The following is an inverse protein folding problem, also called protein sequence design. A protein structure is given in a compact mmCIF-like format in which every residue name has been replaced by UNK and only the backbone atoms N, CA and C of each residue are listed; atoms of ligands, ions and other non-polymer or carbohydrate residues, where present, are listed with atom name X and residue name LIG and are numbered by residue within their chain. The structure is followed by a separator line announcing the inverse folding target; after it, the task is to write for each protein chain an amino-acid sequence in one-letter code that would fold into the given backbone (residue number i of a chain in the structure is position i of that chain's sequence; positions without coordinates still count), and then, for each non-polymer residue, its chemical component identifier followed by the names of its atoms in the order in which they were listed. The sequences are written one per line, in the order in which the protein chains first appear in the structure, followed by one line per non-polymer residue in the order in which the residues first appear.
data_IF_604621843579
#
_entry.id   IF_604621843579
#
_cell.length_a   1.000
_cell.length_b   1.000
_cell.length_c   1.000
_cell.angle_alpha   90.00
_cell.angle_beta   90.00
_cell.angle_gamma   90.00
#
_symmetry.space_group_name_H-M   'P 1'
#
loop_
_entity.id
_entity.type
_entity.pdbx_description
1 polymer ?
#
# COMPACT_ATOMS: atom_id res chain seq x y z
N UNK A 1 13.31 -16.15 0.92
CA UNK A 1 12.44 -15.31 1.51
C UNK A 1 11.02 -15.72 0.38
N UNK A 2 10.16 -16.48 1.23
CA UNK A 2 8.64 -16.87 0.74
C UNK A 2 7.94 -15.76 1.95
N UNK A 3 7.30 -15.31 0.47
CA UNK A 3 6.14 -14.36 0.35
C UNK A 3 4.37 -14.92 0.71
N UNK A 4 3.63 -14.13 1.63
CA UNK A 4 2.47 -14.84 1.95
C UNK A 4 1.69 -14.41 0.48
N UNK A 5 0.56 -14.69 0.14
CA UNK A 5 -0.22 -14.54 -1.04
C UNK A 5 -0.62 -12.61 -0.63
N UNK A 6 -1.18 -12.66 0.75
CA UNK A 6 -1.71 -11.27 1.03
C UNK A 6 -0.24 -10.44 1.11
N UNK A 7 0.97 -10.72 1.27
CA UNK A 7 1.90 -9.79 1.61
C UNK A 7 2.59 -9.50 -0.32
N UNK A 8 2.35 -10.52 -1.25
CA UNK A 8 2.34 -10.04 -2.75
C UNK A 8 1.40 -9.38 -2.93
N UNK A 9 0.47 -9.14 -3.07
CA UNK A 9 -1.28 -8.27 -3.19
C UNK A 9 -0.76 -7.37 -2.74
N UNK A 10 -0.32 -6.98 -1.27
CA UNK A 10 -0.17 -6.02 -1.01
C UNK A 10 1.15 -4.89 -1.35
N UNK A 11 2.31 -5.20 -1.79
CA UNK A 11 3.17 -5.00 -2.86
C UNK A 11 2.60 -4.47 -3.88
N UNK A 12 1.72 -5.46 -4.85
CA UNK A 12 1.46 -4.80 -6.13
C UNK A 12 0.32 -3.93 -6.33
N UNK A 13 -0.50 -3.90 -5.06
CA UNK A 13 -1.19 -2.58 -4.81
C UNK A 13 -0.83 -1.33 -4.41
N UNK A 14 0.25 -1.31 -3.70
CA UNK A 14 0.95 -0.06 -3.36
C UNK A 14 1.79 0.39 -4.59
N UNK A 15 2.33 -1.03 -5.82
CA UNK A 15 2.77 -0.65 -6.53
C UNK A 15 1.70 0.39 -7.81
N UNK A 16 0.66 0.22 -7.80
CA UNK A 16 -0.59 0.45 -8.58
C UNK A 16 -0.80 1.59 -8.13
N UNK A 17 -1.32 1.60 -7.18
CA UNK A 17 -2.34 2.84 -6.14
C UNK A 17 -1.28 3.64 -5.56
N UNK A 18 -0.27 3.33 -5.23
CA UNK A 18 0.77 4.15 -4.42
C UNK A 18 0.89 3.64 -2.95
N UNK A 19 0.85 4.97 -2.44
CA UNK A 19 1.48 4.20 -0.96
C UNK A 19 0.18 4.92 -0.09
N UNK A 20 -0.14 3.60 0.75
CA UNK A 20 -1.58 3.81 1.28
C UNK A 20 -1.58 3.32 3.34
N UNK A 21 -2.61 3.16 3.67
CA UNK A 21 -2.73 3.00 5.43
C UNK A 21 -3.13 1.32 5.22
N UNK A 22 -2.94 0.93 6.17
CA UNK A 22 -3.31 -0.76 6.83
C UNK A 22 -4.95 -1.06 6.26
N UNK A 23 -5.29 -0.01 6.91
CA UNK A 23 -6.89 0.04 7.58
C UNK A 23 -7.73 0.26 5.31
N UNK A 24 -7.01 1.31 5.02
CA UNK A 24 -7.24 1.22 3.00
C UNK A 24 -7.33 0.05 2.72
N UNK A 25 -5.72 -0.65 2.93
CA UNK A 25 -5.61 -1.66 1.60
C UNK A 25 -6.60 -2.75 2.46
N UNK A 26 -6.79 -3.03 3.77
CA UNK A 26 -7.61 -4.48 4.13
C UNK A 26 -8.84 -3.95 3.30
N UNK A 27 -9.78 -2.91 2.78
CA UNK A 27 -10.71 -2.43 2.44
C UNK A 27 -10.80 -2.30 0.52
N UNK A 28 -9.44 -2.03 0.08
CA UNK A 28 -9.56 -1.70 -0.84
C UNK A 28 -8.16 -2.89 -2.29
N UNK A 29 -7.68 -4.10 -1.32
CA UNK A 29 -6.97 -4.84 -1.88
C UNK A 29 -7.00 -4.88 -3.52
N UNK A 30 -6.15 -4.76 -4.18
CA UNK A 30 -6.16 -5.05 -5.71
C UNK A 30 -7.28 -4.08 -6.38
N UNK A 31 -8.06 -3.05 -5.89
CA UNK A 31 -9.16 -2.01 -6.64
C UNK A 31 -10.03 -2.87 -6.35
N UNK A 32 -10.04 -3.38 -5.19
CA UNK A 32 -12.02 -4.31 -4.90
C UNK A 32 -12.24 -2.83 -4.11
N UNK A 33 -13.40 -3.04 -4.41
CA UNK A 33 -14.42 -1.11 -3.95
C UNK A 33 -15.48 -2.41 -3.09
N UNK A 34 -15.52 -2.95 -2.04
CA UNK A 34 -16.66 -3.38 -1.38
C UNK A 34 -16.97 -2.53 0.38
N UNK A 35 -17.83 -2.80 0.80
CA UNK A 35 -18.44 -1.79 1.93
C UNK A 35 -17.73 -2.81 2.75
N UNK A 36 -17.03 -4.31 3.06
CA UNK A 36 -16.77 -4.95 4.08
C UNK A 36 -15.11 -5.58 3.48
N UNK A 37 -14.06 -5.32 4.70
CA UNK A 37 -12.53 -5.34 4.16
C UNK A 37 -12.19 -7.25 3.38
N UNK A 38 -12.04 -6.82 2.65
CA UNK A 38 -11.29 -8.11 1.91
C UNK A 38 -10.84 -8.99 2.32
N UNK A 39 -9.58 -8.00 3.79
CA UNK A 39 -8.84 -8.79 4.11
C UNK A 39 -8.54 -8.23 5.65
N UNK A 40 -9.09 -9.20 6.68
CA UNK A 40 -8.88 -8.34 8.38
C UNK A 40 -7.60 -7.48 8.32
N UNK A 41 -7.95 -6.20 8.91
CA UNK A 41 -7.03 -5.17 8.92
C UNK A 41 -5.79 -5.63 9.91
N UNK A 42 -5.96 -6.47 11.26
CA UNK A 42 -4.96 -7.11 11.99
C UNK A 42 -3.88 -8.03 10.96
N UNK A 43 -4.82 -8.70 9.80
CA UNK A 43 -3.55 -9.47 8.53
C UNK A 43 -3.03 -7.96 7.90
N UNK A 44 -3.11 -7.71 7.70
CA UNK A 44 -2.67 -6.74 6.42
C UNK A 44 -1.45 -5.85 7.74
N UNK A 45 -1.91 -5.84 8.69
CA UNK A 45 -0.86 -4.99 9.60
C UNK A 45 -0.24 -6.20 10.03
N UNK A 46 -0.01 -7.55 9.98
CA UNK A 46 1.84 -8.12 10.49
C UNK A 46 2.18 -8.31 8.96
N UNK A 47 1.21 -8.19 7.94
CA UNK A 47 1.76 -8.50 6.54
C UNK A 47 2.81 -7.35 6.20
N UNK A 48 2.16 -5.65 6.29
CA UNK A 48 3.13 -4.78 6.39
C UNK A 48 4.08 -5.03 7.09
N UNK A 49 3.87 -5.20 8.49
CA UNK A 49 5.45 -5.40 9.24
C UNK A 49 6.17 -6.38 9.15
N UNK A 50 5.75 -7.59 8.48
CA UNK A 50 7.40 -8.20 7.53
C UNK A 50 7.74 -7.92 6.83
N UNK A 51 6.59 -7.69 5.50
CA UNK A 51 7.03 -6.46 4.52
C UNK A 51 7.86 -5.64 4.95
N UNK A 52 8.32 -4.63 6.03
CA UNK A 52 8.83 -3.64 6.66
C UNK A 52 10.01 -3.78 7.42
N UNK A 53 10.12 -5.41 7.94
CA UNK A 53 11.44 -6.19 8.38
C UNK A 53 12.46 -6.59 7.11
N UNK A 54 11.76 -7.05 5.92
CA UNK A 54 12.21 -7.39 4.56
C UNK A 54 12.76 -5.98 4.09
N UNK A 55 12.69 -5.56 4.44
CA UNK A 55 12.70 -3.58 3.68
C UNK A 55 12.67 -3.39 2.47
N UNK A 56 11.14 -3.90 2.31
CA UNK A 56 10.30 -4.00 0.80
C UNK A 56 9.69 -2.80 0.96
N UNK A 57 8.87 -2.52 1.97
CA UNK A 57 8.26 -1.04 2.42
C UNK A 57 8.86 -0.19 3.65
N UNK A 58 8.06 0.97 3.65
CA UNK A 58 8.72 1.44 4.95
C UNK A 58 7.60 2.35 5.64
N UNK A 59 7.33 2.13 7.05
CA UNK A 59 6.58 3.10 7.65
C UNK A 59 7.05 4.80 7.40
N UNK A 60 5.97 5.43 7.13
CA UNK A 60 5.59 6.91 7.07
C UNK A 60 5.47 7.32 8.26
N UNK A 61 6.12 7.65 9.51
CA UNK A 61 5.54 8.24 10.93
C UNK A 61 5.41 9.76 10.67
N UNK A 62 4.84 10.66 9.96
CA UNK A 62 4.69 12.51 9.51
C UNK A 62 3.23 12.54 10.46
N UNK A 63 2.95 13.58 11.46
CA UNK A 63 2.41 14.16 11.22
C UNK A 63 1.96 15.60 10.08
N UNK A 64 0.97 15.05 9.40
CA UNK A 64 0.26 16.35 8.17
C UNK A 64 0.80 17.77 8.80
N UNK A 65 1.64 17.97 9.75
CA UNK A 65 1.99 19.24 10.07
C UNK A 65 2.40 20.55 9.10
N UNK A 66 1.38 21.03 8.62
CA UNK A 66 1.20 22.86 7.99
C UNK A 66 2.45 22.82 7.33
N UNK A 67 2.32 23.03 5.71
CA UNK A 67 2.94 23.89 4.53
C UNK A 67 3.66 22.76 4.08
N UNK A 68 2.93 22.59 2.82
CA UNK A 68 3.62 22.20 1.39
C UNK A 68 5.20 22.73 0.93
N UNK A 69 5.96 22.28 1.19
CA UNK A 69 7.28 22.71 0.74
C UNK A 69 7.25 22.31 -0.68
N UNK A 70 7.99 22.70 -2.25
CA UNK A 70 8.13 22.42 -2.77
C UNK A 70 8.45 20.67 -3.32
N UNK A 71 9.53 20.51 -2.32
CA UNK A 71 10.40 19.04 -2.40
C UNK A 71 9.52 17.83 -1.71
N UNK A 72 7.66 18.02 -0.99
CA UNK A 72 7.14 16.84 -0.90
C UNK A 72 6.67 16.16 -1.84
N UNK A 73 6.81 15.15 -1.81
CA UNK A 73 6.27 13.76 -2.78
C UNK A 73 4.88 14.34 -3.52
N UNK A 74 4.13 14.27 -4.65
CA UNK A 74 3.40 15.00 -5.20
C UNK A 74 1.71 14.54 -4.54
N UNK A 75 1.75 12.81 -4.07
CA UNK A 75 0.97 12.03 -3.59
C UNK A 75 0.63 12.69 -2.46
N UNK A 76 1.62 13.16 -1.05
CA UNK A 76 0.79 13.70 0.23
C UNK A 76 0.34 14.95 -0.30
N UNK A 77 0.62 15.69 -1.24
CA UNK A 77 -0.26 17.07 -1.87
C UNK A 77 -2.02 16.59 -1.98
N UNK A 78 -2.12 15.60 -3.28
CA UNK A 78 -3.48 15.04 -3.56
C UNK A 78 -4.50 14.87 -2.01
N UNK A 79 -3.62 14.23 -0.79
CA UNK A 79 -4.68 13.39 0.14
C UNK A 79 -4.33 15.00 1.43
N UNK A 80 -3.66 15.63 1.39
CA UNK A 80 -3.79 16.94 1.66
C UNK A 80 -5.22 17.85 1.39
N UNK A 81 -5.44 17.36 -0.15
CA UNK A 81 -6.69 18.20 -0.27
C UNK A 81 -8.38 17.82 -0.25
N UNK A 82 -7.78 16.27 0.54
CA UNK A 82 -9.27 15.06 0.53
C UNK A 82 -9.01 15.21 2.07
N UNK A 83 -9.72 16.04 3.33
CA UNK A 83 -9.95 16.12 4.80
C UNK A 83 -10.78 15.26 5.31
N UNK A 84 -11.42 14.41 4.48
CA UNK A 84 -12.33 13.31 5.81
C UNK A 84 -11.48 12.06 5.96
N UNK A 85 -10.14 12.01 5.41
CA UNK A 85 -9.18 10.62 5.72
C UNK A 85 -7.92 10.91 6.81
N UNK A 86 -8.59 11.92 7.71
CA UNK A 86 -8.12 12.32 9.02
C UNK A 86 -7.59 10.81 10.22
N UNK A 87 -6.91 10.28 9.51
CA UNK A 87 -6.74 8.76 10.07
C UNK A 87 -5.47 9.19 10.76
N UNK A 88 -4.95 8.93 12.14
CA UNK A 88 -3.44 8.53 12.50
C UNK A 88 -2.23 7.89 11.56
N UNK A 89 -2.34 8.47 10.89
CA UNK A 89 -1.45 7.88 9.47
C UNK A 89 -0.44 7.58 9.93
N UNK A 90 -0.48 6.07 9.75
CA UNK A 90 0.97 5.13 9.37
C UNK A 90 0.65 4.94 7.92
N UNK A 91 1.61 5.57 7.26
CA UNK A 91 1.25 5.48 5.51
C UNK A 91 2.42 4.59 5.45
N UNK A 92 2.31 3.22 4.87
CA UNK A 92 3.55 2.50 4.13
C UNK A 92 3.97 2.93 2.23
N UNK A 93 4.95 2.86 2.18
CA UNK A 93 5.45 3.48 1.05
C UNK A 93 6.20 2.19 0.41
N UNK A 94 6.39 1.70 -1.04
CA UNK A 94 7.28 1.02 -1.76
C UNK A 94 8.92 1.42 -1.51
N UNK A 95 9.63 0.39 -0.95
CA UNK A 95 11.27 0.66 -1.17
C UNK A 95 11.89 0.90 -2.96
N UNK A 96 13.03 1.08 -2.90
CA UNK A 96 13.70 0.80 -4.17
C UNK A 96 13.50 -0.83 -4.32
N UNK A 97 13.50 -1.54 -3.41
CA UNK A 97 13.15 -3.11 -3.83
C UNK A 97 11.97 -3.25 -3.72
N UNK A 98 11.34 -3.25 -2.75
CA UNK A 98 9.87 -3.11 -3.00
C UNK A 98 9.32 -2.25 -4.51
N UNK A 99 9.43 -1.67 -4.79
CA UNK A 99 9.07 -1.26 -6.41
C UNK A 99 9.54 -2.39 -7.25
N UNK A 100 10.82 -2.51 -7.14
CA UNK A 100 11.08 -3.56 -8.51
C UNK A 100 10.39 -4.78 -8.53
N UNK A 101 10.01 -5.78 -6.91
CA UNK A 101 9.40 -6.94 -6.85
C UNK A 101 7.92 -6.63 -7.00
N UNK A 102 7.25 -5.62 -6.40
CA UNK A 102 5.98 -4.63 -6.93
C UNK A 102 5.93 -4.97 -8.29
N UNK A 103 6.51 -4.08 -9.22
CA UNK A 103 6.21 -4.29 -10.80
C UNK A 103 6.07 -5.81 -11.16
N UNK A 104 6.81 -6.92 -10.60
CA UNK A 104 7.35 -7.88 -10.88
C UNK A 104 5.45 -8.70 -10.72
N UNK A 105 5.30 -8.58 -9.09
CA UNK A 105 4.30 -8.93 -8.74
C UNK A 105 2.67 -8.48 -9.19
N UNK A 106 2.82 -7.50 -9.78
CA UNK A 106 1.55 -6.58 -10.54
C UNK A 106 1.52 -7.13 -11.73
N UNK A 107 2.45 -7.50 -12.43
CA UNK A 107 2.42 -8.22 -13.75
C UNK A 107 1.93 -9.65 -13.65
N UNK A 108 2.50 -10.30 -12.26
CA UNK A 108 1.90 -12.03 -12.05
C UNK A 108 0.69 -11.74 -12.00
N UNK A 109 0.24 -11.24 -11.17
CA UNK A 109 -1.38 -11.27 -10.42
C UNK A 109 -1.96 -10.35 -11.29
N UNK A 110 -2.11 -9.54 -12.59
CA UNK A 110 -2.77 -9.09 -13.59
C UNK A 110 -2.44 -9.86 -14.67
N UNK A 111 -1.22 -10.36 -15.05
CA UNK A 111 -1.60 -11.26 -16.44
C UNK A 111 -2.61 -12.82 -15.90
N UNK A 112 -2.35 -13.22 -14.81
CA UNK A 112 -2.63 -14.65 -14.87
C UNK A 112 -3.92 -14.00 -14.35
N UNK A 113 -4.72 -13.08 -14.12
CA UNK A 113 -6.27 -13.16 -14.10
C UNK A 113 -6.43 -12.70 -15.19
N UNK A 114 -6.09 -12.34 -16.71
CA UNK A 114 -6.58 -12.75 -17.77
C UNK A 114 -6.11 -13.99 -18.30
N UNK A 115 -5.72 -15.12 -17.41
CA UNK A 115 -5.73 -16.53 -17.98
C UNK A 115 -6.73 -17.65 -17.06
N UNK A 116 -7.42 -17.08 -16.56
CA UNK A 116 -8.60 -17.67 -15.69
C UNK A 116 -9.60 -17.21 -15.94
N UNK A 117 -10.00 -16.34 -16.86
CA UNK A 117 -11.57 -16.25 -17.43
C UNK A 117 -11.71 -16.36 -18.83
#
# INVERSE_FOLDING_TARGET
MELSDLEKKILAHLYAFGPDTPSLIAHRLLGSAGWRPVVPVEDVERACAHLEELGLIERYKGSLKGKVTSSIKPWLKVKQRNPERKGSGIYYYLTKRGKQLGGYLYKEVFRNKARSS
#
